data_IF_904782886757
#
_entry.id   IF_904782886757
#
_cell.length_a   1.000
_cell.length_b   1.000
_cell.length_c   1.000
_cell.angle_alpha   90.00
_cell.angle_beta   90.00
_cell.angle_gamma   90.00
#
_symmetry.space_group_name_H-M   'P 1'
#
loop_
_entity.id
_entity.type
_entity.pdbx_description
1 polymer ?
#
# COMPACT_ATOMS: atom_id res chain seq x y z
N UNK A 1 53.81 24.67 -52.11
CA UNK A 1 52.39 25.11 -52.14
C UNK A 1 52.02 24.96 -50.93
N UNK A 2 52.40 26.23 -49.89
CA UNK A 2 52.09 26.30 -48.56
C UNK A 2 50.59 26.75 -48.60
N UNK A 3 49.90 25.84 -48.03
CA UNK A 3 48.74 26.61 -47.18
C UNK A 3 48.30 26.90 -45.71
N UNK A 4 48.37 28.51 -45.45
CA UNK A 4 48.36 28.63 -44.19
C UNK A 4 46.73 28.49 -43.84
N UNK A 5 46.58 28.04 -42.18
CA UNK A 5 45.60 27.62 -41.34
C UNK A 5 46.06 29.05 -40.21
N UNK A 6 44.73 29.74 -40.15
CA UNK A 6 44.67 30.76 -39.37
C UNK A 6 44.43 30.64 -38.16
N UNK A 7 45.03 30.84 -36.77
CA UNK A 7 45.00 30.74 -35.60
C UNK A 7 43.37 31.25 -35.18
N UNK A 8 42.40 30.43 -35.08
CA UNK A 8 41.44 31.03 -33.91
C UNK A 8 40.94 30.75 -32.59
N UNK A 9 40.89 31.95 -31.92
CA UNK A 9 41.30 32.14 -30.53
C UNK A 9 39.83 31.26 -30.08
N UNK A 10 39.78 30.12 -29.45
CA UNK A 10 38.82 29.51 -28.37
C UNK A 10 38.68 30.28 -27.18
N UNK A 11 37.97 30.94 -26.81
CA UNK A 11 37.57 31.59 -25.18
C UNK A 11 37.07 30.61 -24.70
N UNK A 12 37.79 29.82 -23.77
CA UNK A 12 36.82 28.87 -22.83
C UNK A 12 36.09 29.90 -22.04
N UNK A 13 34.67 29.97 -21.99
CA UNK A 13 34.27 30.30 -21.00
C UNK A 13 33.52 29.05 -19.89
N UNK A 14 34.19 29.27 -18.90
CA UNK A 14 34.15 28.43 -17.34
C UNK A 14 32.68 28.84 -16.97
N UNK A 15 31.88 27.78 -17.71
CA UNK A 15 30.31 27.59 -16.69
C UNK A 15 30.76 27.42 -15.45
N UNK A 16 30.83 28.04 -14.02
CA UNK A 16 30.46 27.69 -12.81
C UNK A 16 29.18 27.68 -12.80
N UNK A 17 28.90 25.87 -13.17
CA UNK A 17 27.42 25.25 -12.27
C UNK A 17 27.75 25.29 -10.76
N UNK A 18 26.64 26.40 -10.44
CA UNK A 18 26.50 26.40 -9.07
C UNK A 18 25.46 25.39 -8.80
N UNK A 19 26.42 24.48 -8.25
CA UNK A 19 25.86 22.88 -7.60
C UNK A 19 24.61 23.55 -6.71
N UNK A 20 23.26 23.76 -6.82
CA UNK A 20 22.13 24.44 -6.32
C UNK A 20 22.40 22.54 -4.76
N UNK A 21 22.82 22.70 -4.14
CA UNK A 21 22.10 21.72 -2.86
C UNK A 21 20.51 21.71 -2.77
N UNK A 22 20.19 21.17 -3.87
CA UNK A 22 18.60 20.82 -3.28
C UNK A 22 18.80 19.88 -2.63
N UNK A 23 18.90 20.45 -1.29
CA UNK A 23 18.03 19.99 0.62
C UNK A 23 16.74 19.42 -0.18
N UNK A 24 16.62 18.35 -0.07
CA UNK A 24 15.14 17.95 -0.13
C UNK A 24 14.22 18.36 1.09
N UNK A 25 13.68 19.89 1.18
CA UNK A 25 12.71 20.22 1.91
C UNK A 25 12.34 18.96 2.34
N UNK A 26 11.89 18.22 3.26
CA UNK A 26 11.19 17.36 3.37
C UNK A 26 9.74 18.40 3.83
N UNK A 27 8.81 17.66 2.65
CA UNK A 27 7.57 18.14 2.48
C UNK A 27 6.60 18.01 3.71
N UNK A 28 6.91 18.96 4.76
CA UNK A 28 5.59 19.08 6.14
C UNK A 28 4.24 18.18 5.61
N UNK A 29 3.86 17.36 5.76
CA UNK A 29 2.76 16.58 5.39
C UNK A 29 1.64 17.22 5.57
N UNK A 30 0.94 17.73 5.69
CA UNK A 30 -0.44 18.32 7.16
C UNK A 30 -1.10 17.45 7.29
N UNK A 31 -2.20 17.28 8.23
CA UNK A 31 -2.70 15.75 7.41
C UNK A 31 -4.22 16.52 7.39
N UNK A 32 -5.25 16.04 6.61
CA UNK A 32 -6.49 16.18 5.99
C UNK A 32 -7.56 17.01 6.75
N UNK A 33 -7.91 17.38 6.74
CA UNK A 33 -9.42 18.30 7.15
C UNK A 33 -10.37 17.42 6.88
N UNK A 34 -10.73 16.31 7.54
CA UNK A 34 -11.83 15.42 7.18
C UNK A 34 -13.48 15.46 7.03
N UNK A 35 -13.29 16.61 7.87
CA UNK A 35 -15.02 17.58 7.82
C UNK A 35 -14.96 18.00 6.47
N UNK A 36 -13.60 18.73 6.00
CA UNK A 36 -13.89 19.37 4.63
C UNK A 36 -13.86 18.76 3.38
N UNK A 37 -13.44 17.11 3.44
CA UNK A 37 -13.45 16.29 2.37
C UNK A 37 -15.10 15.42 1.90
N UNK A 38 -14.77 15.57 0.36
CA UNK A 38 -16.20 14.75 0.16
C UNK A 38 -16.05 13.51 0.07
N UNK A 39 -16.77 12.86 0.23
CA UNK A 39 -17.15 10.96 0.70
C UNK A 39 -16.48 10.61 -0.04
N UNK A 40 -16.08 11.30 -1.48
CA UNK A 40 -15.84 10.30 -2.47
C UNK A 40 -14.21 10.19 -2.14
N UNK A 41 -14.04 11.18 -2.07
CA UNK A 41 -12.13 11.89 -1.57
C UNK A 41 -11.40 11.67 -0.20
N UNK A 42 -12.63 11.02 0.49
CA UNK A 42 -12.05 11.54 2.20
C UNK A 42 -11.26 9.78 2.39
N UNK A 43 -11.69 8.85 2.31
CA UNK A 43 -10.43 7.58 2.01
C UNK A 43 -9.01 8.12 1.39
N UNK A 44 -8.89 8.46 -0.04
CA UNK A 44 -7.69 8.89 -0.60
C UNK A 44 -7.13 9.81 0.40
N UNK A 45 -7.93 10.86 0.77
CA UNK A 45 -7.09 11.89 1.36
C UNK A 45 -6.03 11.12 2.83
N UNK A 46 -6.79 10.41 3.96
CA UNK A 46 -6.32 9.58 4.37
C UNK A 46 -5.14 8.41 4.01
N UNK A 47 -4.83 8.18 2.93
CA UNK A 47 -4.44 7.11 2.74
C UNK A 47 -3.26 8.37 1.69
N UNK A 48 -3.52 9.14 0.99
CA UNK A 48 -2.08 9.70 0.39
C UNK A 48 -1.24 10.95 1.70
N UNK A 49 -2.17 10.94 3.12
CA UNK A 49 -1.53 11.57 4.06
C UNK A 49 -0.33 10.41 4.23
N UNK A 50 -0.96 9.04 4.74
CA UNK A 50 0.29 7.91 5.38
C UNK A 50 1.13 7.58 4.25
N UNK A 51 0.64 7.09 3.19
CA UNK A 51 1.79 7.10 2.02
C UNK A 51 3.04 8.11 2.07
N UNK A 52 2.36 9.74 1.70
CA UNK A 52 3.32 10.50 1.80
C UNK A 52 4.07 10.59 3.30
N UNK A 53 3.78 10.30 4.42
CA UNK A 53 4.85 9.96 5.60
C UNK A 53 5.49 8.68 5.94
N UNK A 54 5.56 7.95 5.11
CA UNK A 54 6.24 6.45 5.02
C UNK A 54 6.80 6.95 3.76
N UNK A 55 7.21 7.57 2.90
CA UNK A 55 7.67 7.88 1.97
C UNK A 55 9.99 7.86 2.38
N UNK A 56 10.12 6.43 1.68
CA UNK A 56 11.52 6.76 2.04
C UNK A 56 11.63 5.73 3.54
N UNK A 57 10.68 5.78 4.26
CA UNK A 57 10.73 4.66 5.60
C UNK A 57 10.01 3.30 5.05
N UNK A 58 9.94 3.04 3.93
CA UNK A 58 9.26 1.69 3.76
C UNK A 58 9.24 0.46 4.69
N UNK A 59 11.21 0.37 5.17
CA UNK A 59 11.83 -0.75 6.31
C UNK A 59 10.95 -0.83 7.58
N UNK A 60 10.18 0.78 7.92
CA UNK A 60 9.65 0.93 9.29
C UNK A 60 7.98 1.18 9.61
N UNK A 61 7.56 0.64 8.01
CA UNK A 61 6.02 0.38 8.16
C UNK A 61 5.49 0.28 9.28
N UNK A 62 5.44 -1.16 9.99
CA UNK A 62 5.01 -1.77 10.72
C UNK A 62 5.09 -0.61 12.72
N UNK A 63 6.14 -0.38 12.70
CA UNK A 63 6.28 0.83 13.51
C UNK A 63 5.63 1.88 13.80
N UNK A 64 5.84 2.44 12.13
CA UNK A 64 5.06 3.72 11.75
C UNK A 64 3.29 3.62 12.08
N UNK A 65 2.91 2.42 11.27
CA UNK A 65 1.40 1.87 11.39
C UNK A 65 0.86 1.89 13.21
N UNK A 66 1.92 1.46 13.72
CA UNK A 66 1.57 1.60 15.21
C UNK A 66 1.14 2.56 15.79
N UNK A 67 1.81 3.77 15.07
CA UNK A 67 1.76 5.22 16.06
C UNK A 67 0.17 6.15 15.80
N UNK A 68 -0.53 5.60 14.17
CA UNK A 68 -1.29 5.86 14.12
C UNK A 68 -2.70 5.41 14.75
N UNK A 69 -3.41 6.83 14.65
CA UNK A 69 -4.87 6.38 15.16
C UNK A 69 -5.97 5.07 14.65
N UNK A 70 -6.43 4.15 15.35
CA UNK A 70 -7.16 2.80 15.10
C UNK A 70 -7.90 3.01 13.98
N UNK A 71 -8.70 3.97 13.59
CA UNK A 71 -9.35 4.13 12.47
C UNK A 71 -8.76 4.64 10.68
N UNK A 72 -7.61 4.91 11.04
CA UNK A 72 -6.81 5.60 10.00
C UNK A 72 -6.10 4.08 9.40
N UNK A 73 -5.06 3.51 10.49
CA UNK A 73 -4.31 2.02 10.60
C UNK A 73 -5.76 1.04 9.87
N UNK A 74 -6.62 1.03 10.39
CA UNK A 74 -7.78 -0.36 10.07
C UNK A 74 -7.85 0.46 8.50
N UNK A 75 -7.99 1.68 7.95
CA UNK A 75 -8.46 1.86 6.55
C UNK A 75 -6.96 1.09 6.14
N UNK A 76 -5.85 1.63 6.16
CA UNK A 76 -4.75 1.58 5.59
C UNK A 76 -4.81 -0.57 5.19
N UNK A 77 -4.66 -1.33 6.18
CA UNK A 77 -5.27 -2.40 6.19
C UNK A 77 -5.64 -3.14 5.53
N UNK A 78 -6.85 -2.53 5.61
CA UNK A 78 -8.34 -3.19 4.92
C UNK A 78 -8.27 -2.19 3.28
N UNK A 79 -7.91 -1.24 3.05
CA UNK A 79 -7.35 -1.00 1.38
C UNK A 79 -6.25 -1.68 0.79
N UNK A 80 -4.78 -2.36 1.72
CA UNK A 80 -4.09 -2.98 1.17
C UNK A 80 -4.44 -4.34 0.70
N UNK A 81 -5.26 -4.99 1.93
CA UNK A 81 -6.31 -5.96 1.29
C UNK A 81 -7.32 -5.95 0.15
N UNK A 82 -7.88 -5.11 0.32
CA UNK A 82 -8.76 -4.99 -1.38
C UNK A 82 -7.83 -4.64 -2.82
N UNK A 83 -6.68 -3.92 -2.51
CA UNK A 83 -5.65 -3.39 -3.54
C UNK A 83 -5.46 -4.79 -4.06
N UNK A 84 -4.41 -5.55 -3.00
CA UNK A 84 -4.05 -6.93 -3.61
C UNK A 84 -5.08 -8.39 -4.28
N UNK A 85 -6.32 -7.90 -3.23
CA UNK A 85 -7.03 -8.92 -3.74
C UNK A 85 -7.51 -8.94 -5.06
N UNK A 86 -8.10 -7.69 -5.79
CA UNK A 86 -8.30 -6.91 -6.88
C UNK A 86 -7.22 -6.83 -8.04
N UNK A 87 -6.01 -7.04 -7.78
CA UNK A 87 -5.25 -6.93 -8.88
C UNK A 87 -4.61 -8.42 -8.80
N UNK A 88 -4.38 -9.27 -7.66
CA UNK A 88 -3.52 -10.55 -8.08
C UNK A 88 -4.54 -11.79 -7.17
N UNK A 89 -6.02 -11.97 -6.28
CA UNK A 89 -6.33 -12.39 -5.61
C UNK A 89 -5.28 -12.39 -3.90
N UNK A 90 -6.02 -13.25 -3.16
CA UNK A 90 -5.39 -13.48 -1.63
C UNK A 90 -4.11 -14.30 -2.01
N UNK A 91 -3.54 -14.93 -3.31
CA UNK A 91 -2.22 -15.47 -3.04
C UNK A 91 -1.19 -14.06 -3.44
N UNK A 92 -2.08 -13.83 -4.11
CA UNK A 92 -0.64 -12.33 -4.16
C UNK A 92 -1.32 -11.35 -3.28
N UNK A 93 -2.01 -11.23 -2.21
CA UNK A 93 -2.22 -10.46 -0.71
C UNK A 93 -1.06 -10.78 0.05
N UNK A 94 -0.90 -12.36 0.52
CA UNK A 94 -0.30 -13.55 0.80
C UNK A 94 1.37 -13.30 0.27
N UNK A 95 1.76 -13.29 -0.49
CA UNK A 95 3.14 -13.28 -1.50
C UNK A 95 3.35 -12.01 -1.23
N UNK A 96 3.17 -10.80 -1.27
CA UNK A 96 3.40 -9.99 -1.38
C UNK A 96 3.78 -9.35 0.07
N UNK A 97 3.04 -9.47 1.56
CA UNK A 97 3.06 -9.19 2.16
C UNK A 97 3.58 -10.22 3.56
N UNK A 98 3.60 -11.45 3.09
CA UNK A 98 4.00 -12.40 3.99
C UNK A 98 3.12 -12.57 4.99
N UNK A 99 1.37 -12.05 4.96
CA UNK A 99 0.55 -12.20 6.08
C UNK A 99 0.81 -11.34 6.71
N UNK A 100 1.68 -10.55 7.14
CA UNK A 100 2.16 -9.38 8.05
C UNK A 100 0.98 -8.52 8.84
N UNK A 101 0.02 -8.32 8.13
CA UNK A 101 -1.21 -8.07 8.50
C UNK A 101 -2.22 -8.83 8.66
N UNK A 102 -2.21 -10.19 8.54
CA UNK A 102 -3.32 -10.91 7.68
C UNK A 102 -4.40 -10.90 9.09
N UNK A 103 -4.00 -10.91 10.64
CA UNK A 103 -4.56 -11.12 11.66
C UNK A 103 -5.83 -9.35 11.86
N UNK A 104 -4.64 -8.34 11.62
CA UNK A 104 -5.27 -7.31 11.75
C UNK A 104 -6.34 -7.11 10.91
N UNK A 105 -6.23 -7.40 9.69
CA UNK A 105 -7.12 -6.85 8.61
C UNK A 105 -8.49 -7.88 9.02
N UNK A 106 -8.27 -8.71 9.30
CA UNK A 106 -9.89 -9.60 10.26
C UNK A 106 -10.79 -7.83 11.39
N UNK A 107 -9.80 -7.84 11.87
CA UNK A 107 -9.92 -7.24 13.09
C UNK A 107 -10.47 -5.47 12.60
N UNK A 108 -10.14 -5.01 11.78
CA UNK A 108 -9.64 -3.77 10.70
C UNK A 108 -11.27 -3.73 9.66
N UNK A 109 -11.61 -5.35 9.55
CA UNK A 109 -12.80 -5.31 8.50
C UNK A 109 -13.91 -5.19 10.05
N UNK A 110 -13.94 -5.79 10.68
CA UNK A 110 -14.86 -5.75 11.92
C UNK A 110 -14.91 -4.32 12.42
N UNK A 111 -14.14 -3.05 12.97
CA UNK A 111 -14.09 -2.15 12.56
C UNK A 111 -15.02 -0.89 11.86
N UNK A 112 -14.97 -1.68 10.42
CA UNK A 112 -15.92 -1.00 9.54
C UNK A 112 -17.55 -1.87 9.26
N UNK A 113 -17.61 -3.01 10.17
CA UNK A 113 -18.78 -3.32 10.02
C UNK A 113 -18.80 -4.31 8.74
N UNK A 114 -17.87 -4.72 8.11
CA UNK A 114 -17.79 -5.41 7.14
C UNK A 114 -17.30 -6.78 7.31
N UNK A 115 -18.25 -7.60 8.27
CA UNK A 115 -18.27 -8.98 8.64
C UNK A 115 -18.30 -10.17 7.77
N UNK A 116 -18.71 -10.11 6.50
CA UNK A 116 -18.94 -10.62 5.17
C UNK A 116 -17.03 -10.78 5.12
N UNK A 117 -16.45 -9.68 4.88
CA UNK A 117 -15.32 -9.55 4.56
C UNK A 117 -13.82 -9.49 5.75
N UNK A 118 -14.86 -9.64 6.47
CA UNK A 118 -14.32 -10.00 8.44
C UNK A 118 -13.68 -12.02 8.26
N UNK A 119 -15.19 -12.27 7.61
CA UNK A 119 -15.28 -14.29 7.80
C UNK A 119 -14.32 -14.34 6.61
N UNK A 120 -14.79 -14.31 5.49
CA UNK A 120 -14.03 -14.41 4.50
C UNK A 120 -11.92 -14.44 4.85
N UNK A 121 -11.81 -12.97 5.09
CA UNK A 121 -10.53 -13.08 5.71
C UNK A 121 -9.79 -13.93 6.80
N UNK A 122 -10.61 -14.49 7.28
CA UNK A 122 -10.64 -15.28 8.49
C UNK A 122 -10.23 -17.08 7.35
N UNK A 123 -10.85 -17.17 6.76
CA UNK A 123 -10.56 -18.39 5.54
C UNK A 123 -10.01 -18.46 5.54
N UNK A 124 -9.40 -17.17 4.83
CA UNK A 124 -8.11 -16.92 3.95
C UNK A 124 -6.87 -17.15 4.95
N UNK A 125 -7.16 -16.63 5.87
CA UNK A 125 -5.29 -16.51 7.06
C UNK A 125 -5.52 -17.88 6.86
N UNK A 126 -6.51 -19.14 7.69
CA UNK A 126 -6.63 -19.88 7.88
C UNK A 126 -5.62 -21.26 6.26
N UNK A 127 -6.14 -21.03 5.32
CA UNK A 127 -5.81 -21.92 4.00
C UNK A 127 -4.04 -21.32 4.20
N UNK A 128 -3.72 -19.75 4.43
CA UNK A 128 -2.95 -19.43 4.10
C UNK A 128 -1.50 -20.00 5.07
N UNK A 129 -2.14 -20.13 6.47
CA UNK A 129 -1.26 -21.01 7.47
C UNK A 129 -0.61 -22.03 6.86
N UNK A 130 -2.25 -23.23 6.53
CA UNK A 130 -1.75 -24.72 6.39
C UNK A 130 -0.90 -24.51 5.07
N UNK A 131 -0.96 -23.42 4.14
CA UNK A 131 0.14 -23.74 2.70
C UNK A 131 1.59 -23.34 3.45
N UNK A 132 1.34 -22.85 3.99
CA UNK A 132 2.63 -21.43 3.99
C UNK A 132 3.90 -22.00 3.86
N UNK A 133 4.09 -23.18 4.20
CA UNK A 133 5.48 -24.24 3.99
C UNK A 133 5.40 -24.96 2.81
N UNK A 134 4.55 -24.88 1.55
CA UNK A 134 4.58 -25.22 0.43
C UNK A 134 4.61 -23.84 -0.12
N UNK A 135 3.98 -22.74 -0.01
CA UNK A 135 4.07 -21.35 -0.53
C UNK A 135 5.43 -21.15 -0.62
N UNK A 136 6.35 -21.10 0.25
CA UNK A 136 7.58 -20.58 1.18
C UNK A 136 8.60 -21.15 -0.47
N UNK A 137 8.58 -22.26 -0.48
CA UNK A 137 9.21 -23.46 -1.39
C UNK A 137 9.44 -22.92 -2.99
N UNK A 138 8.45 -21.77 -3.70
CA UNK A 138 8.20 -21.23 -4.60
C UNK A 138 8.80 -19.59 -3.92
N UNK A 139 8.39 -18.71 -3.16
CA UNK A 139 9.27 -17.58 -3.12
C UNK A 139 10.60 -17.95 -2.66
N UNK A 140 11.71 -18.58 -2.19
CA UNK A 140 12.99 -19.19 -2.57
C UNK A 140 13.49 -19.32 -3.89
N UNK A 141 12.40 -19.60 -4.61
CA UNK A 141 13.04 -19.38 -6.02
C UNK A 141 13.60 -18.17 -6.64
N UNK A 142 12.58 -17.14 -6.33
CA UNK A 142 12.52 -15.42 -6.57
C UNK A 142 12.80 -15.61 -7.91
N UNK A 143 11.35 -16.16 -8.72
CA UNK A 143 11.18 -16.09 -10.17
C UNK A 143 9.74 -15.57 -10.27
N UNK A 144 9.64 -15.17 -11.17
CA UNK A 144 7.92 -14.80 -11.92
C UNK A 144 7.36 -16.02 -12.24
N UNK A 145 8.35 -17.45 -12.73
CA UNK A 145 7.76 -18.33 -12.84
C UNK A 145 7.04 -19.39 -11.35
N UNK A 146 7.83 -19.07 -10.21
CA UNK A 146 7.38 -19.43 -9.34
C UNK A 146 6.40 -19.09 -8.72
N UNK A 147 6.04 -17.88 -8.47
CA UNK A 147 4.65 -17.01 -8.18
C UNK A 147 3.38 -17.56 -8.99
N UNK A 148 4.13 -17.50 -10.53
CA UNK A 148 2.82 -17.99 -11.52
C UNK A 148 2.15 -19.52 -11.18
N UNK A 149 3.47 -20.07 -10.46
CA UNK A 149 3.12 -21.25 -10.42
C UNK A 149 2.76 -22.08 -8.81
N UNK A 150 2.82 -20.80 -8.40
CA UNK A 150 2.46 -20.83 -6.87
C UNK A 150 0.47 -20.76 -6.67
N UNK A 151 0.22 -20.48 -7.45
CA UNK A 151 -1.59 -20.42 -7.69
C UNK A 151 -2.05 -21.13 -8.25
N UNK A 152 -1.44 -22.54 -8.79
CA UNK A 152 -1.67 -24.00 -8.86
C UNK A 152 -1.99 -24.77 -7.70
N UNK A 153 -1.16 -24.84 -7.07
CA UNK A 153 -1.46 -25.28 -5.53
C UNK A 153 -1.69 -24.88 -4.51
N UNK A 154 -2.10 -23.27 -4.22
CA UNK A 154 -3.03 -22.40 -3.14
C UNK A 154 -4.76 -23.12 -3.76
N UNK A 155 -5.15 -23.51 -2.39
CA UNK A 155 -6.78 -23.40 -2.47
C UNK A 155 -7.41 -21.75 -1.95
N UNK A 156 -6.39 -20.73 -2.41
CA UNK A 156 -6.88 -19.50 -1.91
C UNK A 156 -7.89 -19.01 -3.19
N UNK A 157 -7.71 -19.39 -4.15
CA UNK A 157 -8.63 -18.82 -5.92
C UNK A 157 -9.86 -19.08 -5.12
N UNK A 158 -10.30 -19.78 -4.66
CA UNK A 158 -12.14 -19.98 -4.76
C UNK A 158 -12.82 -18.93 -3.71
N UNK A 159 -11.59 -18.38 -3.05
CA UNK A 159 -12.17 -17.16 -2.11
C UNK A 159 -11.78 -15.71 -2.82
N UNK A 160 -11.39 -15.66 -4.16
CA UNK A 160 -10.99 -14.57 -4.52
C UNK A 160 -12.78 -14.48 -5.45
N UNK A 161 -13.32 -15.36 -5.80
CA UNK A 161 -14.41 -15.28 -6.17
C UNK A 161 -15.88 -15.03 -5.74
N UNK A 162 -15.19 -15.10 -4.38
CA UNK A 162 -15.97 -14.90 -2.93
C UNK A 162 -16.02 -13.55 -2.74
N UNK A 163 -15.21 -12.78 -2.69
CA UNK A 163 -14.48 -11.73 -2.32
C UNK A 163 -15.35 -10.39 -3.67
N UNK A 164 -15.32 -11.22 -4.50
CA UNK A 164 -15.50 -10.18 -5.81
C UNK A 164 -17.21 -9.99 -6.08
N UNK A 165 -18.11 -11.25 -5.20
CA UNK A 165 -19.53 -11.49 -4.91
C UNK A 165 -19.88 -11.18 -3.74
N UNK A 166 -19.24 -10.46 -2.70
CA UNK A 166 -19.31 -9.80 -1.41
C UNK A 166 -20.47 -8.56 -1.90
N UNK A 167 -22.10 -8.57 -0.88
CA UNK A 167 -22.41 -7.31 -1.30
C UNK A 167 -22.58 -6.62 -0.21
N UNK A 168 -21.15 -6.52 0.52
CA UNK A 168 -20.81 -5.22 1.24
C UNK A 168 -19.86 -4.34 0.48
N UNK A 169 -20.70 -2.85 0.86
CA UNK A 169 -19.64 -1.71 0.29
C UNK A 169 -18.95 -1.30 1.30
N UNK A 170 -17.42 -1.84 0.78
CA UNK A 170 -16.17 -1.10 1.96
C UNK A 170 -16.32 0.20 2.05
N UNK A 171 -15.91 0.91 0.70
CA UNK A 171 -16.30 2.44 0.40
C UNK A 171 -17.32 2.79 1.67
N UNK A 172 -18.49 2.51 1.23
CA UNK A 172 -19.66 2.91 1.98
C UNK A 172 -19.39 2.81 3.16
N UNK A 173 -18.78 1.61 3.82
CA UNK A 173 -18.96 1.31 5.07
C UNK A 173 -17.96 2.10 5.78
N UNK A 174 -16.93 1.98 5.15
CA UNK A 174 -15.47 2.76 5.63
C UNK A 174 -16.11 4.84 5.50
N UNK A 175 -16.36 5.28 4.96
CA UNK A 175 -16.97 6.47 4.23
C UNK A 175 -17.81 6.55 6.00
N UNK A 176 -18.86 6.03 6.40
CA UNK A 176 -20.04 6.10 7.16
C UNK A 176 -19.55 5.79 8.97
N UNK A 177 -18.37 5.23 8.56
CA UNK A 177 -17.30 4.71 9.93
C UNK A 177 -16.58 6.40 9.66
N UNK A 178 -16.02 6.95 8.92
CA UNK A 178 -15.00 7.94 8.91
C UNK A 178 -16.05 9.28 9.64
N UNK A 179 -17.03 9.21 9.22
CA UNK A 179 -18.05 10.61 9.44
C UNK A 179 -19.02 10.11 10.69
N UNK A 180 -19.17 9.00 11.11
CA UNK A 180 -19.91 8.72 12.88
C UNK A 180 -18.78 8.97 13.93
N UNK A 181 -17.01 8.47 13.34
CA UNK A 181 -16.50 8.12 14.51
C UNK A 181 -14.95 8.63 13.89
N UNK A 182 -15.16 10.41 13.94
CA UNK A 182 -13.75 11.56 13.28
C UNK A 182 -12.25 11.49 14.62
N UNK A 183 -12.85 10.57 15.70
CA UNK A 183 -11.62 10.93 16.51
C UNK A 183 -11.12 9.82 16.44
N UNK A 184 -11.43 8.39 16.21
CA UNK A 184 -10.24 7.21 15.86
C UNK A 184 -10.04 7.37 14.38
N UNK A 185 -10.32 8.92 13.77
CA UNK A 185 -9.60 9.36 12.23
C UNK A 185 -8.37 10.32 12.58
N UNK A 186 -8.20 11.14 13.68
CA UNK A 186 -7.70 12.18 13.71
C UNK A 186 -6.22 11.85 14.15
N UNK A 187 -5.38 12.68 12.78
CA UNK A 187 -4.01 12.65 12.49
C UNK A 187 -3.44 14.00 13.05
N UNK A 188 -2.35 14.04 14.12
CA UNK A 188 -2.00 14.71 14.57
C UNK A 188 -0.50 15.59 13.87
#
# INVERSE_FOLDING_TARGET
MVVRISSALVAALILVAACGQNSAETRKVQPPNLAAIADDQVEYAILDYVHAKMEGHDDQETEFLATLPPGVRALYVTSGVEDEVNNGGFNQYYWNSDGKFADEAVAAFEFFAAHKHAELMREANRIHAAEQAEIEKFKEQGTLQAFSDSYKVSKLGPLDERFYKIDENLSALRVAKIRADPASFSMQ
#
